data_IF_419438864153
#
_entry.id   IF_419438864153
#
_cell.length_a   1.000
_cell.length_b   1.000
_cell.length_c   1.000
_cell.angle_alpha   90.00
_cell.angle_beta   90.00
_cell.angle_gamma   90.00
#
_symmetry.space_group_name_H-M   'P 1'
#
loop_
_entity.id
_entity.type
_entity.pdbx_description
1 polymer ?
#
# COMPACT_ATOMS: atom_id res chain seq x y z
N UNK A 1 -1.38 15.14 -22.39
CA UNK A 1 -0.41 14.85 -21.58
C UNK A 1 -0.53 14.53 -20.70
N UNK A 2 0.42 13.08 -20.31
CA UNK A 2 0.27 12.05 -20.84
C UNK A 2 -0.25 10.98 -20.00
N UNK A 3 -0.76 9.88 -20.50
CA UNK A 3 -1.03 8.64 -19.10
C UNK A 3 0.74 8.26 -18.83
N UNK A 4 0.22 7.38 -18.33
CA UNK A 4 1.19 6.68 -17.15
C UNK A 4 1.72 5.53 -17.90
N UNK A 5 3.28 4.97 -18.32
CA UNK A 5 3.65 3.88 -19.34
C UNK A 5 2.58 2.77 -18.77
N UNK A 6 2.19 2.41 -17.88
CA UNK A 6 1.47 1.26 -17.64
C UNK A 6 -0.06 1.76 -17.81
N UNK A 7 -0.39 2.49 -18.71
CA UNK A 7 -1.74 3.26 -18.50
C UNK A 7 -2.23 4.03 -19.72
N UNK A 8 -1.21 3.70 -20.82
CA UNK A 8 -1.64 5.16 -22.05
C UNK A 8 -2.67 5.93 -21.62
N UNK A 9 -3.80 5.62 -21.26
CA UNK A 9 -5.35 6.24 -21.59
C UNK A 9 -4.97 7.05 -19.80
N UNK A 10 -4.67 6.63 -19.14
CA UNK A 10 -4.24 7.12 -17.16
C UNK A 10 -5.50 8.07 -17.66
N UNK A 11 -5.17 9.27 -17.77
CA UNK A 11 -6.44 10.78 -17.73
C UNK A 11 -7.69 10.58 -17.97
N UNK A 12 -8.12 9.56 -19.01
CA UNK A 12 -9.35 9.24 -19.28
C UNK A 12 -10.07 8.70 -18.22
N UNK A 13 -9.39 7.59 -17.97
CA UNK A 13 -9.41 6.72 -16.75
C UNK A 13 -9.81 7.69 -15.28
N UNK A 14 -8.99 8.41 -15.06
CA UNK A 14 -9.09 9.34 -14.36
C UNK A 14 -10.29 10.42 -14.26
N UNK A 15 -10.96 10.12 -15.40
CA UNK A 15 -12.03 11.11 -15.44
C UNK A 15 -13.30 10.40 -15.33
N UNK A 16 -13.26 8.97 -15.27
CA UNK A 16 -14.38 8.39 -15.82
C UNK A 16 -13.92 7.70 -14.09
N UNK A 17 -13.52 7.81 -13.74
CA UNK A 17 -13.69 7.35 -11.98
C UNK A 17 -13.96 8.42 -11.25
N UNK A 18 -13.74 9.85 -11.57
CA UNK A 18 -13.78 11.11 -11.01
C UNK A 18 -14.84 11.31 -11.36
N UNK A 19 -15.95 10.80 -12.37
CA UNK A 19 -17.62 11.20 -12.74
C UNK A 19 -18.18 9.68 -12.29
N UNK A 20 -17.71 8.79 -12.13
CA UNK A 20 -18.60 7.89 -10.86
C UNK A 20 -18.33 7.79 -9.79
N UNK A 21 -17.12 8.17 -9.10
CA UNK A 21 -17.24 8.63 -7.76
C UNK A 21 -18.25 10.38 -7.21
N UNK A 22 -18.14 10.46 -7.94
CA UNK A 22 -19.04 11.86 -7.89
C UNK A 22 -20.63 11.63 -7.76
N UNK A 23 -21.05 10.27 -8.62
CA UNK A 23 -22.20 9.88 -8.79
C UNK A 23 -22.50 10.05 -10.07
N UNK A 24 -21.87 10.34 -10.83
CA UNK A 24 -22.27 10.52 -12.22
C UNK A 24 -22.50 9.32 -13.06
N UNK A 25 -23.00 9.29 -14.25
CA UNK A 25 -23.05 7.76 -15.09
C UNK A 25 -21.71 7.90 -16.05
N UNK A 26 -21.40 6.89 -16.03
CA UNK A 26 -20.62 6.49 -17.56
C UNK A 26 -20.86 5.22 -18.12
N UNK A 27 -22.15 5.20 -17.95
CA UNK A 27 -22.72 4.46 -18.87
C UNK A 27 -22.61 2.30 -18.30
N UNK A 28 -21.76 2.68 -17.38
CA UNK A 28 -21.55 0.85 -17.33
C UNK A 28 -21.12 0.73 -15.69
N UNK A 29 -20.60 -0.24 -15.35
CA UNK A 29 -20.56 -0.09 -13.65
C UNK A 29 -18.86 0.17 -14.14
N UNK A 30 -18.47 1.23 -12.89
CA UNK A 30 -16.94 1.28 -12.92
C UNK A 30 -16.04 -0.34 -12.84
N UNK A 31 -15.19 -1.15 -13.13
CA UNK A 31 -14.56 -2.15 -13.18
C UNK A 31 -12.92 -1.87 -13.20
N UNK A 32 -12.38 -2.55 -12.52
CA UNK A 32 -10.95 -3.11 -12.24
C UNK A 32 -10.84 -4.42 -12.78
N UNK A 33 -10.15 -4.65 -13.95
CA UNK A 33 -9.75 -5.14 -14.80
C UNK A 33 -8.42 -5.39 -14.79
N UNK A 34 -7.37 -6.65 -14.34
CA UNK A 34 -6.32 -6.73 -14.88
C UNK A 34 -5.81 -8.22 -15.35
N UNK A 35 -4.89 -8.40 -15.98
CA UNK A 35 -4.23 -9.19 -17.20
C UNK A 35 -2.80 -9.26 -16.85
N UNK A 36 -2.12 -10.51 -17.15
CA UNK A 36 -0.57 -10.56 -17.32
C UNK A 36 -0.42 -10.44 -18.72
N UNK A 37 0.65 -9.50 -18.77
CA UNK A 37 1.10 -9.45 -20.28
C UNK A 37 1.88 -10.31 -20.61
N UNK A 38 2.00 -10.74 -22.04
CA UNK A 38 3.11 -11.84 -22.50
C UNK A 38 4.47 -11.54 -22.34
N UNK A 39 4.96 -10.13 -22.39
CA UNK A 39 6.27 -10.03 -22.53
C UNK A 39 6.03 -8.93 -21.07
N UNK A 40 7.21 -8.26 -20.50
CA UNK A 40 6.92 -7.06 -19.90
C UNK A 40 7.23 -5.82 -20.08
N UNK A 41 6.84 -4.91 -19.93
CA UNK A 41 6.82 -3.54 -20.66
C UNK A 41 8.46 -2.81 -20.35
N UNK A 42 9.31 -3.65 -18.60
CA UNK A 42 10.12 -2.93 -18.67
C UNK A 42 10.99 -4.51 -17.89
N UNK A 43 12.30 -4.26 -18.26
CA UNK A 43 13.63 -5.30 -17.95
C UNK A 43 14.14 -4.71 -16.47
N UNK A 44 13.35 -5.52 -15.22
CA UNK A 44 13.58 -4.96 -14.09
C UNK A 44 14.02 -6.32 -13.57
N UNK A 45 15.57 -6.58 -13.12
CA UNK A 45 16.14 -7.75 -12.87
C UNK A 45 15.56 -8.14 -11.12
N UNK A 46 14.66 -9.20 -11.07
CA UNK A 46 14.86 -9.58 -9.57
C UNK A 46 15.82 -9.56 -8.51
N UNK A 47 15.57 -9.56 -7.48
CA UNK A 47 16.43 -9.65 -6.51
C UNK A 47 15.97 -10.84 -5.70
N UNK A 48 16.76 -11.75 -5.19
CA UNK A 48 16.79 -13.40 -4.53
C UNK A 48 15.95 -12.76 -3.38
N UNK A 49 14.72 -13.44 -3.56
CA UNK A 49 13.97 -13.51 -2.16
C UNK A 49 14.50 -13.53 -0.60
N UNK A 50 14.79 -12.46 0.20
CA UNK A 50 15.70 -12.57 1.53
C UNK A 50 14.91 -13.94 2.35
N UNK A 51 16.98 -14.25 3.36
CA UNK A 51 16.20 -15.56 4.04
C UNK A 51 14.83 -15.09 4.92
N UNK A 52 14.26 -15.79 5.75
CA UNK A 52 12.85 -15.31 6.78
C UNK A 52 11.62 -14.76 5.98
N UNK A 53 11.64 -13.93 4.51
CA UNK A 53 10.59 -12.69 4.27
C UNK A 53 9.27 -13.97 4.02
N UNK A 54 8.63 -13.69 5.04
CA UNK A 54 7.33 -14.23 4.96
C UNK A 54 6.02 -13.70 4.72
N UNK A 55 6.01 -12.23 4.25
CA UNK A 55 5.01 -11.28 3.43
C UNK A 55 5.72 -10.31 2.73
N UNK A 56 5.10 -9.43 1.92
CA UNK A 56 5.58 -8.14 1.00
C UNK A 56 5.54 -6.91 2.23
N UNK A 57 4.91 -7.08 3.64
CA UNK A 57 5.01 -6.23 4.22
C UNK A 57 6.09 -6.03 4.87
N UNK A 58 6.90 -6.67 4.91
CA UNK A 58 7.82 -6.44 5.85
C UNK A 58 8.93 -5.57 5.98
N UNK A 59 9.85 -5.35 6.55
CA UNK A 59 10.50 -3.82 7.21
C UNK A 59 12.28 -4.85 7.07
N UNK A 60 12.35 -5.91 6.89
CA UNK A 60 13.53 -6.94 7.49
C UNK A 60 14.61 -6.40 6.28
N UNK A 61 14.30 -6.36 5.00
CA UNK A 61 15.20 -5.73 3.92
C UNK A 61 14.71 -4.82 3.36
N UNK A 62 15.23 -3.44 2.99
CA UNK A 62 14.46 -2.29 2.58
C UNK A 62 15.12 -2.66 0.55
N UNK A 63 15.83 -2.72 0.14
CA UNK A 63 16.55 -3.01 -1.07
C UNK A 63 15.35 -3.63 -1.70
N UNK A 64 15.31 -4.88 -1.52
CA UNK A 64 14.06 -6.20 -1.65
C UNK A 64 12.65 -5.40 -1.68
N UNK A 65 12.02 -4.69 -0.71
CA UNK A 65 10.88 -3.67 -0.75
C UNK A 65 11.00 -2.72 -2.41
N UNK A 66 12.13 -1.97 -1.81
CA UNK A 66 11.99 -1.48 -3.13
C UNK A 66 12.14 -1.64 -4.85
N UNK A 67 13.25 -3.04 -5.05
CA UNK A 67 12.94 -4.13 -6.04
C UNK A 67 11.74 -4.60 -5.84
N UNK A 68 10.35 -4.74 -5.49
CA UNK A 68 9.33 -5.44 -5.15
C UNK A 68 8.47 -4.36 -5.72
N UNK A 69 8.89 -2.88 -5.45
CA UNK A 69 8.15 -1.31 -6.12
C UNK A 69 8.67 -1.19 -7.27
N UNK A 70 9.44 -0.92 -7.71
CA UNK A 70 9.99 -1.40 -9.16
C UNK A 70 9.34 -2.47 -9.90
N UNK A 71 9.04 -3.26 -9.73
CA UNK A 71 8.55 -4.80 -10.47
C UNK A 71 7.16 -4.81 -10.56
N UNK A 72 6.31 -3.86 -9.60
CA UNK A 72 4.83 -4.64 -9.43
C UNK A 72 3.99 -4.34 -10.23
N UNK A 73 4.82 -3.14 -11.30
CA UNK A 73 3.75 -3.12 -12.35
C UNK A 73 4.06 -3.65 -14.11
N UNK A 74 5.44 -3.97 -13.92
CA UNK A 74 6.16 -3.91 -15.10
C UNK A 74 5.20 -5.49 -16.15
N UNK A 75 4.65 -6.15 -15.42
CA UNK A 75 4.17 -7.76 -15.96
C UNK A 75 2.40 -7.26 -16.38
N UNK A 76 2.05 -6.36 -15.85
CA UNK A 76 0.45 -6.08 -14.96
C UNK A 76 0.04 -5.51 -16.52
N UNK A 77 -1.09 -5.92 -17.13
CA UNK A 77 -1.91 -4.91 -18.03
C UNK A 77 -3.09 -4.57 -17.26
N UNK A 78 -3.28 -2.93 -17.26
CA UNK A 78 -4.57 -2.58 -16.55
C UNK A 78 -5.57 -2.32 -17.80
N UNK A 79 -6.97 -2.51 -17.71
CA UNK A 79 -8.23 -2.61 -18.37
C UNK A 79 -8.92 -1.96 -17.24
N UNK A 80 -10.27 -0.96 -18.77
CA UNK A 80 -11.26 -0.62 -17.82
C UNK A 80 -10.65 0.63 -17.05
N UNK A 81 -11.01 0.85 -15.47
CA UNK A 81 -10.53 1.67 -14.68
C UNK A 81 -9.82 1.20 -13.83
N UNK A 82 -9.36 0.20 -13.76
CA UNK A 82 -7.58 -0.21 -12.90
C UNK A 82 -6.47 0.56 -13.48
N UNK A 83 -5.98 1.08 -12.24
CA UNK A 83 -4.82 1.99 -12.50
C UNK A 83 -3.31 1.10 -11.91
N UNK A 84 -2.42 1.34 -12.60
CA UNK A 84 -1.06 0.75 -11.71
C UNK A 84 -0.95 1.95 -10.88
N UNK A 85 -0.76 1.30 -9.59
CA UNK A 85 0.04 1.20 -8.25
C UNK A 85 0.67 0.54 -7.26
N UNK A 86 1.11 1.63 -6.96
CA UNK A 86 2.11 0.72 -5.58
C UNK A 86 1.90 1.37 -4.01
N UNK A 87 1.96 0.76 -2.96
CA UNK A 87 2.11 1.43 -2.04
C UNK A 87 3.29 1.10 -0.76
N UNK A 88 3.29 1.80 0.41
CA UNK A 88 4.22 1.61 1.26
C UNK A 88 3.84 0.73 2.35
N UNK A 89 3.02 0.15 2.30
CA UNK A 89 1.91 -0.57 3.24
C UNK A 89 2.79 -1.98 3.92
N UNK A 90 3.33 -1.46 5.42
CA UNK A 90 3.66 -2.80 6.24
C UNK A 90 2.85 -3.28 7.27
N UNK A 91 1.61 -3.05 7.05
CA UNK A 91 0.52 -4.13 7.87
C UNK A 91 -1.09 -3.57 6.65
N UNK A 92 -2.14 -4.20 6.94
CA UNK A 92 -3.38 -4.16 6.71
C UNK A 92 -3.71 -2.94 7.78
N UNK A 93 -3.44 -2.78 8.78
CA UNK A 93 -3.16 -1.59 9.59
C UNK A 93 -2.40 -1.04 10.36
N UNK A 94 -1.71 0.34 9.30
CA UNK A 94 -0.47 0.92 8.86
C UNK A 94 -0.12 1.72 10.42
N UNK A 95 -1.80 2.71 10.56
CA UNK A 95 -2.06 3.44 11.67
C UNK A 95 -1.85 3.05 12.93
N UNK A 96 -2.09 1.79 13.34
CA UNK A 96 -1.95 1.70 14.72
C UNK A 96 0.11 0.91 14.87
N UNK A 97 0.29 0.45 13.36
CA UNK A 97 1.47 0.51 13.95
C UNK A 97 2.57 1.90 13.84
N UNK A 98 1.88 2.96 13.46
CA UNK A 98 2.63 4.71 13.61
C UNK A 98 2.23 5.20 15.46
N UNK A 99 1.08 4.19 16.01
CA UNK A 99 0.40 4.92 16.62
C UNK A 99 1.11 4.10 18.20
N UNK A 100 2.30 2.89 17.99
CA UNK A 100 2.60 2.42 18.92
C UNK A 100 2.70 0.42 19.14
N UNK A 101 1.60 -0.05 17.81
CA UNK A 101 1.74 -1.48 17.80
C UNK A 101 3.11 -1.75 17.35
N UNK A 102 3.70 -3.18 18.06
CA UNK A 102 4.69 -4.00 17.72
C UNK A 102 3.64 -4.89 16.11
N UNK A 103 4.67 -4.98 15.21
CA UNK A 103 4.08 -5.36 14.28
C UNK A 103 4.84 -6.64 14.28
N UNK A 104 4.11 -7.89 13.94
CA UNK A 104 4.55 -9.43 13.98
C UNK A 104 4.07 -9.89 12.66
N UNK A 105 5.12 -9.93 11.96
CA UNK A 105 5.22 -10.92 10.61
C UNK A 105 4.84 -12.67 10.77
N UNK A 106 3.58 -12.75 9.28
CA UNK A 106 3.15 -13.84 9.63
C UNK A 106 3.25 -14.26 8.30
N UNK A 107 2.80 -15.35 7.53
CA UNK A 107 2.47 -15.16 6.03
C UNK A 107 1.69 -14.73 5.61
N UNK A 108 2.21 -13.98 4.48
CA UNK A 108 0.86 -12.76 4.17
C UNK A 108 0.49 -11.94 4.94
N UNK A 109 0.91 -11.88 5.75
CA UNK A 109 0.37 -10.55 6.82
C UNK A 109 1.46 -10.10 7.89
N UNK A 110 0.67 -9.15 8.12
CA UNK A 110 1.48 -8.35 9.63
C UNK A 110 0.52 -8.39 10.26
N UNK A 111 0.53 -8.73 11.67
CA UNK A 111 -0.32 -8.52 13.04
C UNK A 111 0.19 -7.67 13.52
N UNK A 112 -0.77 -6.19 14.29
CA UNK A 112 -0.79 -5.29 15.02
C UNK A 112 -0.56 -6.28 16.72
N UNK A 113 0.45 -6.09 17.54
CA UNK A 113 0.21 -6.52 18.53
C UNK A 113 -0.31 -5.41 19.57
N UNK A 114 -1.36 -5.21 20.20
CA UNK A 114 -1.80 -4.69 21.37
C UNK A 114 -1.16 -3.80 21.87
N UNK A 115 -1.24 -2.51 22.59
CA UNK A 115 -0.61 -1.58 23.38
C UNK A 115 -0.87 -0.36 24.21
N UNK A 116 -2.31 -1.14 24.18
CA UNK A 116 -3.60 -0.19 25.03
C UNK A 116 -3.92 -1.63 25.97
N UNK A 117 -3.36 -1.23 27.33
CA UNK A 117 -4.30 -2.05 28.69
C UNK A 117 -5.03 -1.32 29.13
N UNK A 118 -5.35 -0.27 29.18
CA UNK A 118 -6.76 0.70 29.85
C UNK A 118 -6.81 1.77 29.29
N UNK A 119 -7.69 2.72 29.53
CA UNK A 119 -8.55 4.02 28.50
C UNK A 119 -7.59 5.03 28.90
N UNK A 120 -6.97 4.99 30.08
CA UNK A 120 -6.08 6.01 31.02
C UNK A 120 -4.58 6.13 29.75
N UNK A 121 -4.42 4.43 29.73
CA UNK A 121 -2.80 4.05 28.89
C UNK A 121 -2.79 4.97 27.52
N UNK A 122 -3.88 5.17 26.76
CA UNK A 122 -4.19 5.49 25.72
C UNK A 122 -3.33 6.78 25.08
N UNK A 123 -2.26 6.70 24.00
CA UNK A 123 -1.72 7.78 23.52
C UNK A 123 -2.04 7.59 22.19
N UNK A 124 -2.22 8.45 21.59
CA UNK A 124 -2.80 8.78 19.88
C UNK A 124 -2.01 10.09 19.26
N UNK A 125 -0.65 9.78 19.75
CA UNK A 125 0.37 11.27 19.65
C UNK A 125 0.96 11.13 18.25
N UNK A 126 1.34 11.69 17.37
CA UNK A 126 2.17 11.30 16.68
C UNK A 126 3.61 11.76 16.82
N UNK A 127 4.31 10.62 16.53
CA UNK A 127 5.50 10.15 16.74
C UNK A 127 6.66 10.14 15.54
N UNK A 128 7.09 11.43 15.04
CA UNK A 128 8.17 10.92 13.75
C UNK A 128 9.06 10.57 13.70
N UNK A 129 9.53 10.02 15.44
CA UNK A 129 10.49 9.24 15.49
C UNK A 129 10.06 7.80 15.39
N UNK A 130 8.89 7.05 15.51
CA UNK A 130 8.62 5.76 15.29
C UNK A 130 8.80 5.12 13.95
N UNK A 131 9.57 4.27 14.01
CA UNK A 131 10.17 3.32 13.17
C UNK A 131 9.63 2.66 11.97
N UNK A 132 8.28 2.60 11.70
CA UNK A 132 7.12 2.12 10.80
C UNK A 132 7.15 3.66 10.21
N UNK A 133 6.85 4.70 10.97
CA UNK A 133 6.56 5.86 9.98
C UNK A 133 7.59 6.20 9.11
N UNK A 134 8.86 5.92 9.74
CA UNK A 134 10.23 6.63 9.31
C UNK A 134 10.76 5.81 7.83
N UNK A 135 10.36 3.98 8.18
CA UNK A 135 10.46 3.33 7.08
C UNK A 135 9.45 3.92 6.23
N UNK A 136 8.07 3.96 6.02
CA UNK A 136 7.10 4.08 5.03
C UNK A 136 7.57 5.31 4.36
N UNK A 137 8.03 6.71 5.32
CA UNK A 137 7.94 8.05 4.34
C UNK A 137 9.13 7.30 3.27
N UNK A 138 10.22 6.68 4.18
CA UNK A 138 11.78 6.70 2.98
C UNK A 138 11.16 5.70 2.18
N UNK A 139 9.98 4.55 2.71
CA UNK A 139 10.06 3.82 1.14
C UNK A 139 8.86 4.20 -0.44
N UNK A 140 8.14 5.28 0.53
CA UNK A 140 7.16 6.14 0.16
C UNK A 140 7.74 7.42 -1.36
N UNK A 141 8.98 7.74 -0.75
CA UNK A 141 9.57 8.65 -1.42
C UNK A 141 10.63 7.53 -2.44
N UNK A 142 10.46 6.85 -1.99
CA UNK A 142 11.71 6.23 -3.40
C UNK A 142 10.74 5.36 -4.38
N UNK A 143 9.51 4.89 -3.95
CA UNK A 143 8.28 5.05 -4.95
C UNK A 143 7.94 5.96 -5.96
N UNK A 144 8.32 7.17 -4.98
CA UNK A 144 7.85 8.59 -6.14
C UNK A 144 8.75 8.15 -6.95
N UNK A 145 10.03 8.53 -6.37
CA UNK A 145 11.01 8.47 -7.44
C UNK A 145 10.95 7.10 -9.01
N UNK A 146 10.70 6.53 -8.01
CA UNK A 146 10.55 5.16 -9.31
C UNK A 146 9.55 5.38 -10.33
N UNK A 147 8.02 5.72 -9.55
CA UNK A 147 7.05 5.44 -10.31
C UNK A 147 7.01 7.37 -11.32
N UNK A 148 7.54 7.83 -11.31
CA UNK A 148 7.51 9.50 -11.95
C UNK A 148 7.53 9.10 -13.14
N UNK A 149 5.83 8.98 -13.88
CA UNK A 149 5.20 8.75 -15.26
C UNK A 149 4.43 7.20 -15.45
N UNK A 150 5.40 6.62 -14.24
CA UNK A 150 5.28 5.23 -14.21
C UNK A 150 3.59 4.19 -13.68
N UNK A 151 3.56 5.11 -12.49
CA UNK A 151 2.14 4.41 -11.99
C UNK A 151 2.11 5.39 -10.66
N UNK A 152 0.99 5.08 -9.98
CA UNK A 152 0.24 5.79 -8.98
C UNK A 152 1.13 5.06 -7.66
N UNK A 153 1.49 6.53 -6.59
CA UNK A 153 1.68 5.86 -5.44
C UNK A 153 0.66 6.20 -4.46
N UNK A 154 -0.37 4.99 -3.84
CA UNK A 154 -0.98 5.26 -3.07
C UNK A 154 -0.57 5.73 -1.40
N UNK A 155 -1.37 6.08 -0.55
CA UNK A 155 -1.12 6.25 0.71
C UNK A 155 -1.32 5.02 1.46
N UNK A 156 -0.23 4.52 2.58
CA UNK A 156 -0.78 3.11 3.31
C UNK A 156 -1.72 2.89 4.09
N UNK A 157 -2.01 1.72 3.89
CA UNK A 157 -3.61 1.30 4.39
C UNK A 157 -3.88 1.58 6.07
N UNK A 158 -4.22 2.90 5.73
CA UNK A 158 -4.39 3.15 7.57
C UNK A 158 -5.64 2.80 8.25
N UNK A 159 -6.49 1.82 7.72
CA UNK A 159 -8.03 1.13 7.78
C UNK A 159 -9.02 2.46 9.16
N UNK A 160 -9.76 1.73 9.02
CA UNK A 160 -10.75 3.36 9.99
C UNK A 160 -10.40 3.39 11.17
N UNK A 161 -11.15 4.50 12.00
CA UNK A 161 -10.69 4.76 13.54
C UNK A 161 -11.36 3.82 14.54
N UNK A 162 -11.84 2.52 14.20
CA UNK A 162 -12.45 1.82 15.64
C UNK A 162 -11.93 0.62 15.10
N UNK A 163 -11.20 0.24 13.81
CA UNK A 163 -10.74 -1.28 13.84
C UNK A 163 -9.52 -0.44 14.05
N UNK A 164 -8.88 0.64 13.89
CA UNK A 164 -6.89 0.73 14.60
C UNK A 164 -7.58 1.01 15.65
N UNK A 165 -7.97 1.15 17.21
CA UNK A 165 -8.38 0.86 18.09
C UNK A 165 -8.91 -0.36 18.78
N UNK A 166 -9.54 -0.93 17.86
CA UNK A 166 -9.64 -2.83 18.11
C UNK A 166 -8.00 -3.27 18.38
N UNK A 167 -7.34 -2.98 17.22
CA UNK A 167 -6.29 -3.36 16.88
C UNK A 167 -4.88 -3.12 17.83
N UNK A 168 -5.33 -1.95 18.68
CA UNK A 168 -4.63 -1.38 19.67
C UNK A 168 -4.54 -1.87 20.75
N UNK A 169 -6.01 -1.92 21.37
CA UNK A 169 -6.36 -2.04 22.36
C UNK A 169 -6.52 -3.91 22.65
N UNK A 170 -6.96 -4.90 21.43
CA UNK A 170 -7.09 -6.38 21.68
C UNK A 170 -9.04 -5.82 21.51
N UNK A 171 -9.69 -7.03 20.37
CA UNK A 171 -11.09 -6.62 20.08
C UNK A 171 -11.68 -7.02 21.15
N UNK A 172 -11.57 -8.57 21.91
CA UNK A 172 -12.03 -8.51 22.89
C UNK A 172 -12.05 -7.56 24.12
N UNK A 173 -11.27 -6.93 24.27
CA UNK A 173 -11.04 -5.80 25.81
C UNK A 173 -12.02 -4.58 25.00
N UNK A 174 -12.09 -4.41 23.91
CA UNK A 174 -13.08 -3.22 23.47
C UNK A 174 -14.65 -3.14 23.25
N UNK A 175 -15.09 -4.56 23.08
CA UNK A 175 -16.15 -5.25 23.13
C UNK A 175 -17.07 -4.82 24.46
#
# INVERSE_FOLDING_TARGET
MPGLLYREDMDEVRERLTTWWNGGDIGRPAMQVTTRRTAPLEQIAALPQPPGWVTHYSTSDYDYRVNLAARSCVNTEYLAEATPHVSPDLAPNCLALYLGCEGVEMPGTVWCKPCIESPESASFDYDADNPYWRFTLRLGRECLRLGAGKFLVQFPDLIEGFDTLAAMRGTELLL
#
